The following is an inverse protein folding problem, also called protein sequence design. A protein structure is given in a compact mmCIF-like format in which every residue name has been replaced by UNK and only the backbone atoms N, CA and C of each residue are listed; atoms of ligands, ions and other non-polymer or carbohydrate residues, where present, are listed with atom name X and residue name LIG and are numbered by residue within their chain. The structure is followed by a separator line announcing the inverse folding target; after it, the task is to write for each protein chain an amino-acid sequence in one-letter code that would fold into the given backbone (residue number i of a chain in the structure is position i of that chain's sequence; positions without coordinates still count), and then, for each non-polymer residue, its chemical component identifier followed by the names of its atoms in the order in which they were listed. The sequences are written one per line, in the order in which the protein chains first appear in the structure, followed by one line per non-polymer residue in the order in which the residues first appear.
data_IF_227586066984
#
_entry.id   IF_227586066984
#
_cell.length_a   1.000
_cell.length_b   1.000
_cell.length_c   1.000
_cell.angle_alpha   90.00
_cell.angle_beta   90.00
_cell.angle_gamma   90.00
#
_symmetry.space_group_name_H-M   'P 1'
#
loop_
_entity.id
_entity.type
_entity.pdbx_description
1 polymer ?
#
# COMPACT_ATOMS: atom_id res chain seq x y z
N UNK A 1 -13.29 -1.15 -28.02
CA UNK A 1 -12.18 -1.17 -26.57
C UNK A 1 -11.42 -1.94 -26.44
N UNK A 2 -9.93 -1.65 -26.28
CA UNK A 2 -8.98 -2.27 -26.19
C UNK A 2 -9.29 -2.57 -24.67
N UNK A 3 -9.11 -3.54 -24.16
CA UNK A 3 -9.36 -4.64 -22.74
C UNK A 3 -8.08 -3.84 -22.06
N UNK A 4 -8.35 -2.99 -20.59
CA UNK A 4 -7.52 -2.35 -19.82
C UNK A 4 -6.71 -3.73 -19.53
N UNK A 5 -4.90 -3.77 -19.31
CA UNK A 5 -4.20 -4.54 -18.45
C UNK A 5 -4.82 -4.77 -16.74
N UNK A 6 -5.37 -5.69 -16.19
CA UNK A 6 -5.27 -6.46 -14.78
C UNK A 6 -3.82 -5.92 -13.90
N UNK A 7 -4.05 -5.58 -13.07
CA UNK A 7 -2.83 -5.69 -12.16
C UNK A 7 -3.40 -5.39 -10.59
N UNK A 8 -2.26 -5.24 -9.57
CA UNK A 8 -2.55 -5.53 -8.42
C UNK A 8 -2.02 -4.09 -8.61
N UNK A 9 -2.81 -3.15 -7.42
CA UNK A 9 -2.43 -2.29 -7.08
C UNK A 9 -1.91 -1.92 -5.21
N UNK A 10 -0.54 -2.10 -5.54
CA UNK A 10 -0.31 -2.06 -4.37
C UNK A 10 0.29 -1.20 -3.60
N UNK A 11 -0.23 -0.84 -1.84
CA UNK A 11 0.32 0.06 -1.38
C UNK A 11 1.59 -0.35 -0.44
N UNK A 12 2.50 0.64 -0.63
CA UNK A 12 3.72 0.32 0.62
C UNK A 12 3.47 1.16 1.68
N UNK A 13 3.14 0.72 2.96
CA UNK A 13 3.21 1.52 4.39
C UNK A 13 4.73 1.39 4.89
N UNK A 14 4.98 2.06 4.96
CA UNK A 14 6.31 2.41 6.17
C UNK A 14 6.56 2.76 7.06
N UNK A 15 5.98 2.17 8.27
CA UNK A 15 5.87 2.52 9.53
C UNK A 15 6.69 3.86 10.25
N UNK A 16 8.12 2.80 9.71
CA UNK A 16 9.42 3.77 10.62
C UNK A 16 9.56 5.32 9.92
N UNK A 17 9.31 5.41 9.11
CA UNK A 17 9.70 6.38 8.03
C UNK A 17 7.99 7.36 7.87
N UNK A 18 6.66 6.77 8.28
CA UNK A 18 5.77 6.96 8.63
C UNK A 18 5.07 7.60 6.88
N UNK A 19 5.84 6.93 5.64
CA UNK A 19 5.20 7.66 4.38
C UNK A 19 4.08 6.70 3.83
N UNK A 20 3.90 6.40 2.62
CA UNK A 20 3.51 5.75 1.69
C UNK A 20 3.90 5.80 0.35
N UNK A 21 3.77 4.94 -0.60
CA UNK A 21 4.03 4.93 -1.55
C UNK A 21 3.09 3.69 -2.36
N UNK A 22 2.65 4.13 -3.62
CA UNK A 22 1.72 2.93 -4.69
C UNK A 22 2.01 2.87 -6.08
N UNK A 23 1.90 1.67 -6.25
CA UNK A 23 2.42 0.93 -7.71
C UNK A 23 1.36 0.09 -8.01
N UNK A 24 1.46 -0.73 -9.57
CA UNK A 24 0.84 -1.32 -10.16
C UNK A 24 1.93 -2.27 -10.25
N UNK A 25 0.80 -3.58 -9.85
CA UNK A 25 1.92 -5.14 -9.85
C UNK A 25 0.99 -5.48 -11.06
N UNK A 26 1.50 -5.76 -12.30
CA UNK A 26 1.52 -6.39 -13.42
C UNK A 26 1.16 -8.13 -13.31
N UNK A 27 0.16 -9.02 -13.83
CA UNK A 27 0.02 -10.97 -13.74
C UNK A 27 1.78 -10.81 -14.05
N UNK A 28 2.32 -10.59 -14.75
CA UNK A 28 3.72 -11.54 -14.80
C UNK A 28 4.71 -10.67 -14.13
N UNK A 29 4.66 -10.34 -13.26
CA UNK A 29 5.38 -9.53 -11.83
C UNK A 29 5.74 -7.95 -12.12
N UNK A 30 5.58 -7.56 -12.81
CA UNK A 30 6.26 -5.83 -13.24
C UNK A 30 5.88 -4.94 -12.42
N UNK A 31 6.45 -4.74 -11.92
CA UNK A 31 5.99 -3.26 -10.79
C UNK A 31 6.29 -2.48 -11.35
N UNK A 32 5.20 -1.30 -11.44
CA UNK A 32 5.20 0.19 -11.83
C UNK A 32 4.97 0.83 -11.35
N UNK A 33 5.70 1.72 -10.68
CA UNK A 33 6.04 2.70 -9.42
C UNK A 33 4.99 3.93 -10.50
N UNK A 34 4.01 4.28 -9.47
CA UNK A 34 3.32 5.40 -9.41
C UNK A 34 3.81 6.73 -9.07
N UNK A 35 3.35 6.89 -7.65
CA UNK A 35 3.13 7.76 -6.61
C UNK A 35 3.81 7.54 -5.46
N UNK A 36 4.52 8.64 -4.46
CA UNK A 36 4.74 8.39 -3.09
C UNK A 36 4.97 9.38 -2.65
N UNK A 37 4.76 9.86 -1.26
CA UNK A 37 4.98 10.93 -0.04
C UNK A 37 6.71 11.33 0.44
N UNK A 38 6.51 11.99 0.59
CA UNK A 38 7.60 12.33 1.74
C UNK A 38 7.68 11.73 3.18
N UNK A 39 8.91 11.03 3.71
CA UNK A 39 9.05 11.25 4.59
C UNK A 39 7.93 11.83 5.90
N UNK A 40 7.10 11.30 6.68
CA UNK A 40 6.60 11.58 7.92
C UNK A 40 4.88 12.44 7.60
N UNK A 41 4.43 11.78 6.14
CA UNK A 41 3.62 11.85 6.47
C UNK A 41 2.01 11.07 6.82
N UNK A 42 2.58 10.91 7.62
CA UNK A 42 1.35 10.34 8.92
C UNK A 42 1.52 10.75 10.08
N UNK A 43 2.56 11.76 10.54
CA UNK A 43 2.97 12.17 11.31
C UNK A 43 1.66 13.59 12.17
N UNK A 44 1.24 13.98 10.95
CA UNK A 44 -0.62 14.58 12.18
C UNK A 44 -1.12 14.13 12.75
N UNK A 45 -1.01 12.79 13.20
CA UNK A 45 -2.46 11.96 13.48
C UNK A 45 -0.94 11.11 14.84
N UNK A 46 0.47 10.62 14.70
CA UNK A 46 1.05 10.72 16.17
C UNK A 46 0.57 10.88 17.44
N UNK A 47 0.50 10.02 18.54
CA UNK A 47 -0.47 10.65 19.93
C UNK A 47 -1.74 10.87 19.83
N UNK A 48 -2.80 10.89 18.61
CA UNK A 48 -3.47 11.09 18.58
C UNK A 48 -4.19 9.68 18.96
N UNK A 49 -5.79 9.94 19.74
CA UNK A 49 -6.50 8.48 20.63
C UNK A 49 -6.29 7.23 19.20
N UNK A 50 -6.68 6.10 19.45
CA UNK A 50 -6.81 5.35 18.40
C UNK A 50 -8.08 5.68 17.03
N UNK A 51 -9.28 5.81 17.73
CA UNK A 51 -10.33 6.18 16.84
C UNK A 51 -10.04 7.91 15.75
N UNK A 52 -8.94 8.54 16.50
CA UNK A 52 -8.57 9.79 15.55
C UNK A 52 -7.57 9.17 14.14
N UNK A 53 -6.73 8.42 14.65
CA UNK A 53 -5.64 7.69 13.95
C UNK A 53 -6.42 6.91 13.03
N UNK A 54 -7.12 6.01 13.56
CA UNK A 54 -8.01 5.23 12.55
C UNK A 54 -8.75 6.12 11.39
N UNK A 55 -9.54 6.80 11.88
CA UNK A 55 -10.33 7.53 11.09
C UNK A 55 -9.22 8.51 10.02
N UNK A 56 -8.43 8.93 10.79
CA UNK A 56 -7.58 9.97 9.52
C UNK A 56 -6.40 8.76 8.49
N UNK A 57 -6.26 7.72 8.90
CA UNK A 57 -5.68 6.88 7.73
C UNK A 57 -6.86 5.84 7.42
N UNK A 58 -7.67 5.91 7.25
CA UNK A 58 -8.77 5.31 6.22
C UNK A 58 -8.83 6.31 5.00
N UNK A 59 -8.96 7.92 5.56
CA UNK A 59 -9.33 8.72 5.08
C UNK A 59 -8.33 9.22 3.79
N UNK A 60 -7.15 9.21 4.56
CA UNK A 60 -5.72 9.29 4.01
C UNK A 60 -5.52 8.43 2.91
N UNK A 61 -5.20 7.22 2.93
CA UNK A 61 -5.36 6.18 2.60
C UNK A 61 -6.40 5.42 1.48
N UNK A 62 -7.66 6.22 1.21
CA UNK A 62 -8.84 6.05 0.93
C UNK A 62 -8.55 6.71 -0.76
N UNK A 63 -7.60 8.18 -0.12
CA UNK A 63 -7.03 8.90 -0.90
C UNK A 63 -5.83 8.80 -1.65
N UNK A 64 -4.88 7.54 -0.99
CA UNK A 64 -3.87 7.19 -1.90
C UNK A 64 -4.38 5.90 -2.84
N UNK A 65 -5.70 5.23 -2.43
CA UNK A 65 -6.18 4.50 -3.66
C UNK A 65 -7.03 5.32 -4.83
N UNK A 66 -7.50 6.31 -4.48
CA UNK A 66 -8.05 6.92 -5.30
C UNK A 66 -7.11 7.51 -6.67
N UNK A 67 -5.86 8.23 -6.18
CA UNK A 67 -4.87 8.50 -7.36
C UNK A 67 -4.25 7.19 -7.79
N UNK A 68 -3.99 6.43 -7.14
CA UNK A 68 -3.06 5.33 -8.05
C UNK A 68 -4.66 4.45 -8.93
N UNK A 69 -5.98 4.02 -8.93
CA UNK A 69 -6.86 4.21 -9.63
C UNK A 69 -6.39 5.29 -11.10
N UNK A 70 -6.74 6.72 -10.39
CA UNK A 70 -6.18 7.79 -11.28
C UNK A 70 -5.28 7.28 -12.67
N UNK A 71 -4.28 7.01 -11.86
CA UNK A 71 -2.90 7.24 -12.54
C UNK A 71 -2.64 5.33 -13.56
N UNK A 72 -3.32 4.54 -12.82
CA UNK A 72 -3.57 3.14 -13.66
C UNK A 72 -4.47 3.39 -14.65
N UNK A 73 -5.20 4.27 -14.72
CA UNK A 73 -6.36 4.45 -15.34
C UNK A 73 -5.31 4.80 -16.57
N UNK A 74 -4.85 5.98 -16.85
CA UNK A 74 -3.94 7.10 -17.54
C UNK A 74 -2.71 6.40 -18.48
N UNK A 75 -2.64 5.16 -17.78
CA UNK A 75 -1.50 3.82 -17.95
C UNK A 75 -2.67 2.50 -19.00
N UNK A 76 -3.80 2.53 -19.45
CA UNK A 76 -4.34 2.23 -19.77
C UNK A 76 -4.82 0.35 -18.72
N UNK A 77 -4.39 0.48 -17.54
CA UNK A 77 -4.66 -0.48 -16.52
C UNK A 77 -5.48 -0.72 -15.49
N UNK A 78 -6.09 -1.52 -14.84
CA UNK A 78 -7.42 -1.38 -14.08
C UNK A 78 -6.69 -2.36 -12.86
N UNK A 79 -6.70 -2.37 -11.60
CA UNK A 79 -6.58 -2.79 -10.58
C UNK A 79 -7.91 -4.03 -10.61
N UNK A 80 -7.50 -5.38 -10.34
CA UNK A 80 -7.86 -6.27 -10.14
C UNK A 80 -7.83 -7.03 -8.32
N UNK A 81 -7.42 -6.84 -8.42
CA UNK A 81 -6.83 -6.53 -6.24
C UNK A 81 -6.34 -5.38 -5.76
N UNK A 82 -6.39 -4.99 -4.56
CA UNK A 82 -6.13 -3.73 -3.79
C UNK A 82 -4.86 -4.77 -2.67
N UNK A 83 -3.66 -4.33 -2.87
CA UNK A 83 -3.05 -5.05 -1.59
C UNK A 83 -2.37 -4.06 -1.38
N UNK A 84 -2.19 -3.86 0.70
CA UNK A 84 -2.04 -3.29 1.34
C UNK A 84 -0.56 -3.98 1.82
N UNK A 85 0.34 -3.47 2.15
CA UNK A 85 2.02 -4.32 2.25
C UNK A 85 2.54 -2.91 3.99
N UNK A 86 2.89 -3.80 4.46
CA UNK A 86 3.33 -2.77 5.68
C UNK A 86 4.74 -3.40 6.04
N UNK A 87 5.83 -2.67 6.35
CA UNK A 87 7.08 -3.03 6.29
C UNK A 87 6.95 -3.59 7.77
N UNK A 88 5.82 -3.06 8.70
CA UNK A 88 5.64 -3.79 10.23
C UNK A 88 4.76 -2.94 10.42
N UNK A 89 4.08 -3.68 11.65
CA UNK A 89 2.58 -2.92 11.98
C UNK A 89 2.59 -1.19 12.59
N UNK A 90 1.86 -0.79 12.36
CA UNK A 90 1.38 0.59 13.27
C UNK A 90 1.56 0.91 14.57
N UNK A 91 1.95 -0.59 15.53
CA UNK A 91 1.94 -0.69 16.97
C UNK A 91 2.51 0.32 17.41
N UNK A 92 3.79 1.52 17.27
CA UNK A 92 4.60 2.04 17.54
C UNK A 92 3.48 3.47 17.61
N UNK A 93 2.60 3.64 17.13
CA UNK A 93 1.07 4.58 16.70
C UNK A 93 0.67 4.13 17.79
N UNK A 94 -0.45 2.73 18.16
CA UNK A 94 -1.43 2.05 18.39
C UNK A 94 -1.13 0.47 18.69
N UNK A 95 -1.20 -0.25 19.08
CA UNK A 95 -1.54 -1.55 19.03
C UNK A 95 -2.36 -2.23 18.58
N UNK A 96 -3.53 -1.94 18.45
CA UNK A 96 -4.84 -2.20 17.49
C UNK A 96 -4.63 -1.25 16.01
N UNK A 97 -3.73 -0.52 15.78
CA UNK A 97 -4.57 0.61 14.51
C UNK A 97 -4.27 -0.29 13.59
N UNK A 98 -3.32 -1.55 12.91
CA UNK A 98 -2.95 -2.45 12.21
C UNK A 98 -4.27 -3.14 11.52
N UNK A 99 -4.57 -3.69 12.45
CA UNK A 99 -5.99 -4.36 12.39
C UNK A 99 -7.23 -3.57 11.90
N UNK A 100 -7.53 -2.67 12.92
CA UNK A 100 -8.70 -1.56 13.00
C UNK A 100 -8.45 -1.18 11.62
N UNK A 101 -7.58 -0.66 10.80
CA UNK A 101 -7.39 0.14 9.27
C UNK A 101 -7.61 -1.11 7.91
N UNK A 102 -7.34 -2.18 8.09
CA UNK A 102 -7.04 -3.42 7.37
C UNK A 102 -8.47 -3.54 7.32
N UNK A 103 -9.13 -3.95 8.73
CA UNK A 103 -10.58 -4.67 8.39
C UNK A 103 -11.48 -4.02 7.93
N UNK A 104 -11.55 -2.47 8.26
CA UNK A 104 -11.88 -1.32 7.59
C UNK A 104 -11.80 -1.53 6.07
N UNK A 105 -10.83 -1.49 5.18
CA UNK A 105 -10.33 -1.75 3.70
C UNK A 105 -10.71 -3.07 3.41
N UNK A 106 -10.87 -4.22 4.09
CA UNK A 106 -11.07 -5.55 3.67
C UNK A 106 -12.75 -5.67 3.61
N UNK A 107 -13.29 -5.36 4.51
CA UNK A 107 -15.47 -4.63 4.66
C UNK A 107 -15.61 -4.21 4.07
N UNK A 108 -14.95 -2.83 3.90
CA UNK A 108 -15.97 -1.79 3.29
C UNK A 108 -15.36 -2.20 1.73
N UNK A 109 -14.51 -2.63 0.83
CA UNK A 109 -14.45 -2.64 -0.61
C UNK A 109 -14.46 -4.12 -0.74
N UNK A 110 -15.37 -4.06 -1.76
CA UNK A 110 -15.69 -5.77 -2.31
C UNK A 110 -15.48 -5.45 -3.67
N UNK A 111 -15.33 -4.59 -4.50
CA UNK A 111 -14.65 -4.91 -6.06
C UNK A 111 -14.03 -3.45 -6.12
N UNK A 112 -12.54 -3.29 -6.44
CA UNK A 112 -11.77 -4.86 -6.56
C UNK A 112 -11.22 -5.36 -5.17
N UNK A 113 -11.47 -6.59 -4.74
CA UNK A 113 -11.31 -7.11 -3.41
C UNK A 113 -10.07 -6.78 -2.96
N UNK A 114 -9.47 -6.60 -1.04
CA UNK A 114 -8.80 -6.04 -0.43
C UNK A 114 -7.93 -7.20 0.14
N UNK A 115 -6.90 -7.33 0.01
CA UNK A 115 -5.94 -7.90 1.17
C UNK A 115 -5.09 -6.94 1.74
N UNK A 116 -4.47 -6.94 3.10
CA UNK A 116 -3.87 -6.72 4.14
C UNK A 116 -2.40 -7.42 4.71
N UNK A 117 -1.37 -7.01 4.50
CA UNK A 117 -0.29 -7.77 4.89
C UNK A 117 0.56 -7.32 5.75
N UNK A 118 1.41 -7.48 6.56
CA UNK A 118 2.59 -7.27 7.36
C UNK A 118 3.77 -8.05 6.82
N UNK A 119 4.89 -7.31 6.58
CA UNK A 119 5.82 -7.88 6.59
C UNK A 119 6.86 -8.59 7.78
N UNK A 120 6.75 -9.60 8.16
CA UNK A 120 7.08 -9.77 9.37
C UNK A 120 9.16 -9.61 9.48
N UNK A 121 9.73 -9.60 8.87
CA UNK A 121 10.97 -9.48 8.49
C UNK A 121 11.77 -8.28 8.28
N UNK A 122 10.48 -7.41 8.44
CA UNK A 122 10.66 -6.12 7.93
C UNK A 122 11.36 -5.90 5.95
N UNK A 123 11.46 -4.86 5.36
CA UNK A 123 11.96 -4.33 4.26
C UNK A 123 13.59 -4.74 4.09
N UNK A 124 14.22 -5.08 4.96
CA UNK A 124 15.72 -5.26 5.26
C UNK A 124 16.49 -6.70 4.36
N UNK A 125 16.36 -7.01 3.77
CA UNK A 125 17.57 -8.01 3.31
C UNK A 125 17.08 -8.49 1.74
N UNK A 126 18.13 -9.58 1.47
CA UNK A 126 18.06 -10.17 0.10
C UNK A 126 17.09 -11.78 0.24
N UNK A 127 16.32 -11.91 1.64
CA UNK A 127 16.17 -12.81 2.20
C UNK A 127 14.24 -12.75 0.96
N UNK A 128 13.63 -14.25 1.26
CA UNK A 128 12.38 -14.34 0.86
C UNK A 128 11.59 -13.60 1.70
N UNK A 129 10.51 -12.23 0.99
CA UNK A 129 9.39 -11.75 2.39
C UNK A 129 8.78 -12.52 2.80
N UNK A 130 8.46 -12.63 4.16
CA UNK A 130 7.52 -13.23 4.72
C UNK A 130 6.23 -12.06 4.71
N UNK A 131 4.92 -12.46 4.17
CA UNK A 131 3.98 -11.72 4.63
C UNK A 131 2.50 -12.68 5.47
N UNK A 132 2.80 -11.67 6.38
CA UNK A 132 1.14 -12.40 7.55
C UNK A 132 0.38 -11.50 6.79
N UNK A 133 -0.79 -12.18 6.56
CA UNK A 133 -2.10 -11.59 6.30
C UNK A 133 -2.46 -10.91 7.80
N UNK A 134 -3.48 -10.11 7.23
CA UNK A 134 -4.15 -8.90 8.71
C UNK A 134 -5.36 -9.14 8.42
N UNK A 135 -5.88 -9.25 7.29
CA UNK A 135 -7.56 -8.85 6.59
C UNK A 135 -7.26 -8.87 5.47
N UNK A 136 -8.15 -9.30 4.85
CA UNK A 136 -8.99 -9.81 3.39
C UNK A 136 -7.92 -11.07 2.87
N UNK A 137 -8.22 -11.45 1.66
CA UNK A 137 -7.97 -12.65 1.05
C UNK A 137 -7.49 -12.43 -0.36
N UNK A 138 -5.84 -13.13 -0.30
CA UNK A 138 -5.52 -12.88 -2.06
C UNK A 138 -5.14 -14.11 -2.38
N UNK A 139 -5.60 -14.13 -3.56
CA UNK A 139 -5.45 -16.06 -4.47
C UNK A 139 -3.94 -15.88 -4.55
N UNK A 140 -3.48 -17.28 -4.27
CA UNK A 140 -2.19 -18.06 -3.91
C UNK A 140 -1.48 -16.98 -5.59
N UNK A 141 -2.30 -17.53 -6.56
CA UNK A 141 -1.05 -16.81 -7.93
C UNK A 141 -1.06 -15.07 -7.75
N UNK A 142 -1.56 -14.74 -7.04
CA UNK A 142 -1.40 -12.62 -6.93
C UNK A 142 -0.82 -13.07 -5.92
N UNK A 143 -0.72 -13.86 -4.94
CA UNK A 143 0.57 -13.80 -3.63
C UNK A 143 1.67 -14.27 -4.15
N UNK A 144 1.98 -15.08 -4.95
CA UNK A 144 3.63 -14.92 -5.40
C UNK A 144 3.72 -14.46 -6.50
N UNK A 145 2.71 -13.15 -7.22
CA UNK A 145 3.20 -12.13 -8.46
C UNK A 145 3.77 -11.09 -7.14
N UNK A 146 3.13 -10.77 -6.43
CA UNK A 146 3.45 -9.85 -5.48
C UNK A 146 4.86 -9.97 -4.86
N UNK A 147 4.84 -11.05 -4.04
CA UNK A 147 6.35 -11.49 -3.33
C UNK A 147 7.46 -11.17 -3.91
N UNK A 148 7.11 -11.60 -5.55
CA UNK A 148 8.57 -11.95 -6.69
C UNK A 148 8.45 -10.20 -6.83
N UNK A 149 7.61 -9.39 -7.21
CA UNK A 149 7.50 -8.02 -7.27
C UNK A 149 7.85 -7.31 -6.56
N UNK A 150 7.68 -7.15 -4.98
CA UNK A 150 8.45 -6.58 -3.84
C UNK A 150 9.20 -6.05 -3.75
N UNK A 151 10.59 -7.36 -3.78
CA UNK A 151 12.06 -6.97 -3.51
C UNK A 151 12.35 -5.89 -5.10
N UNK A 152 12.21 -6.02 -6.17
CA UNK A 152 12.44 -4.19 -6.83
C UNK A 152 11.81 -3.52 -7.05
N UNK A 153 10.43 -3.36 -6.38
CA UNK A 153 9.51 -2.31 -5.50
C UNK A 153 10.31 -1.65 -4.51
N UNK A 154 10.93 -2.45 -3.50
CA UNK A 154 11.00 -1.77 -2.55
C UNK A 154 12.68 -1.27 -2.62
N UNK A 155 13.34 -1.96 -3.28
CA UNK A 155 14.62 -1.38 -3.90
C UNK A 155 14.45 0.00 -4.78
N UNK A 156 13.33 0.49 -5.60
CA UNK A 156 12.85 1.86 -5.78
C UNK A 156 12.41 2.71 -4.87
N UNK A 157 11.92 2.72 -3.76
CA UNK A 157 11.46 3.48 -2.86
C UNK A 157 12.75 4.81 -2.42
N UNK A 158 13.96 4.09 -2.61
CA UNK A 158 15.06 5.42 -2.49
C UNK A 158 15.27 5.78 -3.86
N UNK A 159 14.47 5.40 -4.87
CA UNK A 159 14.85 6.15 -6.56
C UNK A 159 13.54 7.44 -6.42
N UNK A 160 13.84 8.15 -6.08
CA UNK A 160 13.24 9.27 -6.63
C UNK A 160 12.43 9.72 -7.49
N UNK A 161 13.56 9.78 -8.65
CA UNK A 161 13.44 9.29 -9.77
C UNK A 161 11.71 9.02 -10.60
N UNK A 162 11.96 7.22 -9.98
CA UNK A 162 10.81 6.19 -10.35
C UNK A 162 9.73 6.94 -9.61
N UNK A 163 9.20 7.39 -9.39
CA UNK A 163 7.78 8.18 -8.28
C UNK A 163 7.91 9.44 -8.67
N UNK A 164 6.34 9.51 -8.89
CA UNK A 164 5.50 10.84 -8.86
C UNK A 164 5.44 11.00 -7.28
N UNK A 165 6.02 12.55 -6.79
CA UNK A 165 6.16 12.88 -5.36
C UNK A 165 4.42 13.65 -5.01
N UNK A 166 3.94 12.71 -4.19
CA UNK A 166 2.26 13.01 -4.00
C UNK A 166 2.55 14.81 -3.04
N UNK A 167 2.08 16.02 -3.36
CA UNK A 167 2.12 16.81 -2.66
C UNK A 167 1.28 16.39 -1.11
N UNK A 168 1.65 16.56 -0.21
CA UNK A 168 1.02 16.39 0.91
C UNK A 168 0.81 18.16 1.27
N UNK A 169 -0.77 17.74 1.37
CA UNK A 169 -1.81 18.80 1.65
C UNK A 169 -1.12 19.81 3.05
N UNK A 170 -0.97 20.85 3.31
CA UNK A 170 -0.59 20.98 5.03
C UNK A 170 -1.87 20.72 5.32
N UNK A 171 -1.25 20.85 6.71
CA UNK A 171 -2.65 20.43 7.71
C UNK A 171 -3.46 21.83 7.98
N UNK A 172 -4.67 21.66 8.03
CA UNK A 172 -5.80 23.02 8.01
C UNK A 172 -6.33 23.66 9.70
#
# INVERSE_FOLDING_TARGET
MTEKEPVLLTVLIESATRRWSVAGVTLDGRAVPLMCTEPGDFDPVVGATLDEQTSYLRHRLSGVLQRGCDRLWGRQMKPRHIVFVADDGLEQSHPNLTQRVADHFAEWMTSPPVAFFICTDGWSGDAEFTLDAVAGELDPTHYEILTKALPPLIKKLDDRQAWEIAASKPPA
#
